data_IF_318432417829
#
_entry.id   IF_318432417829
#
_cell.length_a   1.000
_cell.length_b   1.000
_cell.length_c   1.000
_cell.angle_alpha   90.00
_cell.angle_beta   90.00
_cell.angle_gamma   90.00
#
_symmetry.space_group_name_H-M   'P 1'
#
loop_
_entity.id
_entity.type
_entity.pdbx_description
1 polymer ?
#
# COMPACT_ATOMS: atom_id res chain seq x y z
N UNK A 1 48.64 24.23 6.90
CA UNK A 1 48.76 22.96 6.73
C UNK A 1 47.65 22.14 7.60
N UNK A 2 46.33 22.43 6.32
CA UNK A 2 45.03 21.80 7.57
C UNK A 2 45.02 20.42 7.70
N UNK A 3 45.22 20.32 9.05
CA UNK A 3 45.12 19.10 9.79
C UNK A 3 44.12 18.34 9.68
N UNK A 4 43.57 17.92 8.43
CA UNK A 4 42.01 16.93 8.09
C UNK A 4 41.75 16.07 9.26
N UNK A 5 41.24 16.35 10.45
CA UNK A 5 40.52 15.51 11.36
C UNK A 5 39.94 14.18 10.62
N UNK A 6 40.59 13.57 10.75
CA UNK A 6 39.61 12.39 9.89
C UNK A 6 38.90 11.73 11.10
N UNK A 7 37.82 12.74 10.79
CA UNK A 7 36.10 11.71 11.62
C UNK A 7 35.92 10.57 11.49
N UNK A 8 36.85 9.70 13.51
CA UNK A 8 37.13 7.70 13.32
C UNK A 8 35.66 7.94 13.27
N UNK A 9 34.96 6.94 12.70
CA UNK A 9 33.57 6.73 13.01
C UNK A 9 33.83 5.38 13.69
N UNK A 10 33.20 4.95 15.23
CA UNK A 10 33.29 3.65 15.66
C UNK A 10 31.44 3.30 15.77
N UNK A 11 31.68 1.88 16.47
CA UNK A 11 30.54 0.46 16.13
C UNK A 11 29.28 1.41 16.88
N UNK A 12 30.14 2.09 18.18
CA UNK A 12 29.48 1.94 19.68
C UNK A 12 29.07 3.99 18.98
N UNK A 13 29.57 4.54 18.56
CA UNK A 13 29.31 6.16 17.78
C UNK A 13 28.16 6.14 16.72
N UNK A 14 28.33 5.22 15.95
CA UNK A 14 26.82 4.29 15.06
C UNK A 14 25.92 3.75 15.29
N UNK A 15 25.60 3.05 16.72
CA UNK A 15 24.80 2.33 16.90
C UNK A 15 24.34 3.89 17.96
N UNK A 16 25.10 4.51 19.14
CA UNK A 16 24.55 5.27 19.55
C UNK A 16 23.99 6.66 18.47
N UNK A 17 24.10 6.93 17.49
CA UNK A 17 23.47 7.77 16.34
C UNK A 17 21.90 6.99 16.23
N UNK A 18 22.08 5.39 15.84
CA UNK A 18 20.66 4.83 15.64
C UNK A 18 20.02 5.31 16.48
N UNK A 19 20.32 4.83 17.53
CA UNK A 19 19.26 5.38 18.89
C UNK A 19 18.75 6.85 18.82
N UNK A 20 19.57 7.56 18.79
CA UNK A 20 19.50 9.20 18.97
C UNK A 20 18.49 9.44 17.50
N UNK A 21 18.73 8.43 16.55
CA UNK A 21 17.41 9.19 15.44
C UNK A 21 16.37 8.45 15.56
N UNK A 22 16.14 7.13 16.56
CA UNK A 22 15.18 6.88 16.72
C UNK A 22 14.42 7.45 17.39
N UNK A 23 14.61 8.19 18.53
CA UNK A 23 14.19 9.01 19.66
C UNK A 23 13.85 10.31 19.19
N UNK A 24 14.92 10.89 18.08
CA UNK A 24 14.60 12.58 17.35
C UNK A 24 13.53 11.91 16.57
N UNK A 25 13.24 11.23 15.89
CA UNK A 25 12.17 10.57 14.66
C UNK A 25 10.92 10.66 15.52
N UNK A 26 10.91 9.67 16.77
CA UNK A 26 9.41 9.58 17.94
C UNK A 26 8.75 11.02 18.32
N UNK A 27 10.27 11.66 18.80
CA UNK A 27 9.73 13.25 19.36
C UNK A 27 9.54 14.10 18.36
N UNK A 28 9.78 13.94 17.11
CA UNK A 28 8.71 14.67 15.83
C UNK A 28 7.64 14.12 15.70
N UNK A 29 7.59 12.78 15.28
CA UNK A 29 6.29 12.40 14.64
C UNK A 29 5.46 12.56 16.15
N UNK A 30 5.56 12.45 17.28
CA UNK A 30 5.10 12.87 18.23
C UNK A 30 4.10 14.33 18.33
N UNK A 31 4.99 15.38 17.51
CA UNK A 31 5.20 16.88 17.66
C UNK A 31 3.79 16.91 16.12
N UNK A 32 3.91 16.08 15.10
CA UNK A 32 3.36 16.35 14.18
C UNK A 32 1.56 16.29 14.57
N UNK A 33 0.44 16.80 13.90
CA UNK A 33 -0.81 17.00 13.89
C UNK A 33 -1.49 15.54 12.81
N UNK A 34 -2.16 14.80 13.54
CA UNK A 34 -2.63 13.88 12.42
C UNK A 34 -3.42 14.21 11.38
N UNK A 35 -3.84 15.48 11.23
CA UNK A 35 -4.76 15.43 10.00
C UNK A 35 -4.73 17.04 9.03
N UNK A 36 -3.68 18.01 9.47
CA UNK A 36 -2.49 18.75 9.17
C UNK A 36 -1.60 19.74 9.39
N UNK A 37 -0.73 19.03 8.57
CA UNK A 37 0.67 19.01 8.94
C UNK A 37 1.40 19.19 8.13
N UNK A 38 2.20 20.69 8.05
CA UNK A 38 3.50 21.05 7.26
C UNK A 38 4.41 20.38 6.60
N UNK A 39 4.49 18.47 7.32
CA UNK A 39 5.54 18.42 7.14
C UNK A 39 4.91 17.27 5.72
N UNK A 40 3.32 16.82 5.89
CA UNK A 40 3.04 16.36 5.08
C UNK A 40 3.04 16.99 3.54
N UNK A 41 3.10 18.15 3.46
CA UNK A 41 3.02 19.41 2.83
C UNK A 41 4.48 19.17 1.61
N UNK A 42 5.13 19.11 2.93
CA UNK A 42 6.78 19.45 2.56
C UNK A 42 6.64 17.53 1.55
N UNK A 43 6.84 16.71 2.33
CA UNK A 43 6.99 15.63 1.63
C UNK A 43 6.41 15.39 0.17
N UNK A 44 4.96 15.72 -0.16
CA UNK A 44 4.04 15.90 -1.21
C UNK A 44 5.36 16.54 -2.33
N UNK A 45 5.83 17.68 -1.84
CA UNK A 45 6.73 18.18 -2.32
C UNK A 45 8.36 17.57 -3.37
N UNK A 46 8.66 16.77 -1.95
CA UNK A 46 9.48 16.13 -2.29
C UNK A 46 9.68 14.97 -3.10
N UNK A 47 8.42 14.48 -3.15
CA UNK A 47 8.09 13.18 -3.94
C UNK A 47 7.58 13.76 -5.16
N UNK A 48 7.30 14.92 -5.74
CA UNK A 48 6.57 15.44 -6.69
C UNK A 48 8.67 15.94 -7.50
N UNK A 49 9.23 16.26 -6.63
CA UNK A 49 10.78 16.31 -7.28
C UNK A 49 10.93 14.75 -7.68
N UNK A 50 11.20 14.03 -6.74
CA UNK A 50 11.37 12.84 -7.25
C UNK A 50 10.77 11.92 -8.28
N UNK A 51 9.66 12.40 -8.26
CA UNK A 51 8.99 11.85 -10.29
C UNK A 51 9.46 12.34 -10.88
N UNK A 52 9.81 13.71 -10.83
CA UNK A 52 9.85 14.49 -11.86
C UNK A 52 11.51 14.17 -12.30
N UNK A 53 12.14 13.71 -11.84
CA UNK A 53 13.48 12.60 -11.75
C UNK A 53 13.42 11.29 -12.47
N UNK A 54 12.31 10.01 -11.71
CA UNK A 54 13.01 8.65 -12.15
C UNK A 54 11.31 8.58 -12.83
N UNK A 55 10.45 9.39 -12.95
CA UNK A 55 9.05 9.06 -13.45
C UNK A 55 9.76 9.04 -14.87
N UNK A 56 10.79 9.19 -15.67
CA UNK A 56 11.24 9.70 -16.94
C UNK A 56 11.43 7.79 -17.45
N UNK A 57 12.55 7.48 -16.35
CA UNK A 57 12.84 6.14 -16.44
C UNK A 57 12.02 5.43 -16.79
N UNK A 58 11.97 4.37 -17.66
CA UNK A 58 10.98 3.22 -17.58
C UNK A 58 11.12 1.88 -17.12
N UNK A 59 12.56 1.51 -16.69
CA UNK A 59 12.68 0.52 -15.74
C UNK A 59 12.99 1.21 -14.48
N UNK A 60 12.09 -0.06 -13.47
CA UNK A 60 12.57 0.11 -11.94
C UNK A 60 13.65 0.52 -11.60
N UNK A 61 13.87 1.57 -10.91
CA UNK A 61 15.26 2.38 -10.31
C UNK A 61 15.13 1.65 -8.92
N UNK A 62 14.45 1.18 -8.34
CA UNK A 62 13.93 1.16 -6.96
C UNK A 62 14.21 -0.41 -7.13
N UNK A 63 13.77 -1.11 -7.79
CA UNK A 63 14.31 -2.66 -7.68
C UNK A 63 15.75 -2.21 -7.95
N UNK A 64 16.40 -1.71 -8.82
CA UNK A 64 17.64 -2.24 -9.02
C UNK A 64 18.67 -1.62 -7.56
N UNK A 65 17.93 -0.55 -7.35
CA UNK A 65 18.53 0.06 -5.45
C UNK A 65 18.77 -1.61 -4.86
N UNK A 66 17.01 -2.07 -4.64
CA UNK A 66 17.24 -3.30 -4.17
C UNK A 66 18.16 -4.32 -4.29
N UNK A 67 17.95 -4.51 -5.24
CA UNK A 67 19.38 -5.75 -6.31
C UNK A 67 20.66 -4.71 -5.51
N UNK A 68 20.71 -4.19 -5.79
CA UNK A 68 22.47 -3.68 -5.43
C UNK A 68 23.05 -3.55 -4.27
N UNK A 69 21.71 -3.25 -3.42
CA UNK A 69 21.74 -3.47 -1.64
C UNK A 69 21.73 -4.57 -1.09
N UNK A 70 20.71 -5.34 -1.83
CA UNK A 70 21.25 -7.00 -1.64
C UNK A 70 22.13 -7.81 -1.76
N UNK A 71 23.03 -7.15 -3.30
CA UNK A 71 24.62 -7.75 -3.17
C UNK A 71 25.20 -6.99 -2.35
N UNK A 72 25.15 -6.06 -1.91
CA UNK A 72 26.30 -5.72 -1.41
C UNK A 72 26.15 -6.17 -0.02
N UNK A 73 25.53 -6.54 0.65
CA UNK A 73 24.88 -6.81 1.97
C UNK A 73 25.41 -8.24 1.89
N UNK A 74 25.24 -8.94 0.98
CA UNK A 74 25.57 -10.42 0.58
C UNK A 74 27.35 -10.34 0.64
N UNK A 75 28.08 -9.48 -0.49
CA UNK A 75 29.35 -9.14 -0.31
C UNK A 75 29.97 -9.48 1.27
N UNK A 76 29.29 -8.34 1.61
CA UNK A 76 29.71 -8.06 3.28
C UNK A 76 29.40 -8.59 4.29
N UNK A 77 28.19 -9.50 3.99
CA UNK A 77 28.59 -10.89 4.86
C UNK A 77 29.19 -11.66 4.80
N UNK A 78 29.79 -12.13 3.45
CA UNK A 78 31.16 -13.45 2.82
C UNK A 78 31.93 -13.17 3.25
N UNK A 79 32.53 -11.45 3.03
CA UNK A 79 33.53 -10.81 4.43
C UNK A 79 33.39 -11.08 5.61
N UNK A 80 32.56 -10.68 6.04
CA UNK A 80 32.78 -10.94 7.86
C UNK A 80 32.86 -12.13 7.65
N UNK A 81 32.47 -13.15 7.55
CA UNK A 81 32.70 -14.90 7.74
C UNK A 81 34.04 -15.16 6.93
N UNK A 82 34.35 -14.40 6.37
CA UNK A 82 36.06 -14.96 5.95
C UNK A 82 36.96 -14.21 6.61
N UNK A 83 36.71 -13.01 6.97
CA UNK A 83 37.97 -12.44 8.05
C UNK A 83 37.73 -12.98 9.29
N UNK A 84 36.47 -13.22 10.17
CA UNK A 84 36.14 -14.68 11.11
C UNK A 84 37.00 -15.13 11.01
N UNK A 85 36.47 -16.06 10.12
CA UNK A 85 37.56 -17.69 10.17
C UNK A 85 39.24 -17.43 9.92
N UNK A 86 39.10 -15.99 9.50
CA UNK A 86 40.52 -15.60 8.78
C UNK A 86 41.20 -14.84 10.12
N UNK A 87 40.62 -14.82 11.69
CA UNK A 87 41.06 -14.46 12.70
C UNK A 87 40.76 -13.30 12.57
N UNK A 88 40.91 -11.82 11.82
CA UNK A 88 41.36 -10.92 11.04
C UNK A 88 40.39 -9.83 11.85
N UNK A 89 40.22 -9.46 13.21
CA UNK A 89 39.23 -9.01 14.17
C UNK A 89 39.07 -7.20 13.26
N UNK A 90 39.99 -6.79 12.80
CA UNK A 90 39.94 -5.32 12.82
C UNK A 90 39.22 -5.30 11.51
N UNK A 91 39.70 -6.25 10.25
CA UNK A 91 38.88 -6.19 8.91
C UNK A 91 37.20 -6.87 9.25
N UNK A 92 36.95 -7.72 10.28
CA UNK A 92 35.50 -7.32 10.26
C UNK A 92 34.76 -6.40 11.48
N UNK A 93 35.23 -6.01 12.14
CA UNK A 93 34.76 -4.32 12.98
C UNK A 93 34.74 -3.62 11.48
N UNK A 94 35.75 -3.29 10.68
CA UNK A 94 35.89 -2.84 9.16
C UNK A 94 34.24 -2.66 8.81
N UNK A 95 33.87 -4.29 8.22
CA UNK A 95 32.63 -4.97 7.29
C UNK A 95 31.69 -4.10 8.16
N UNK A 96 31.39 -4.68 9.45
CA UNK A 96 30.18 -3.74 10.35
C UNK A 96 29.83 -2.76 10.48
N UNK A 97 31.29 -1.72 10.83
CA UNK A 97 31.01 -0.42 10.34
C UNK A 97 30.44 -0.30 9.26
N UNK A 98 30.76 -0.62 7.83
CA UNK A 98 30.29 -0.24 6.65
C UNK A 98 28.78 -0.68 6.68
N UNK A 99 28.11 -1.56 7.21
CA UNK A 99 26.65 -2.44 7.44
C UNK A 99 25.86 -1.25 8.60
N UNK A 100 26.61 -0.91 9.51
CA UNK A 100 25.92 0.00 10.79
C UNK A 100 25.56 1.19 9.83
N UNK A 101 26.99 1.99 9.30
CA UNK A 101 26.71 3.10 8.66
C UNK A 101 25.28 3.43 7.79
N UNK A 102 25.64 2.31 6.54
CA UNK A 102 24.44 2.34 5.59
C UNK A 102 23.49 2.04 6.75
N UNK A 103 23.01 1.24 7.06
CA UNK A 103 21.62 0.99 8.24
C UNK A 103 21.22 2.65 8.14
N UNK A 104 22.54 3.63 9.06
CA UNK A 104 21.56 4.29 9.44
C UNK A 104 21.44 5.38 8.28
N UNK A 105 22.15 5.31 7.50
CA UNK A 105 21.77 6.46 6.15
C UNK A 105 20.43 5.80 5.94
N UNK A 106 19.99 4.79 5.43
CA UNK A 106 18.82 4.02 5.26
C UNK A 106 17.94 4.63 6.03
N UNK A 107 18.00 4.34 7.61
CA UNK A 107 17.22 4.95 8.25
C UNK A 107 16.53 5.77 8.14
N UNK A 108 17.93 6.68 8.65
CA UNK A 108 17.15 8.23 8.61
C UNK A 108 16.65 8.84 7.29
N UNK A 109 17.06 8.33 6.14
CA UNK A 109 16.19 8.88 4.47
C UNK A 109 14.99 8.29 4.96
N UNK A 110 14.57 6.91 5.59
CA UNK A 110 13.23 6.35 5.51
C UNK A 110 12.06 7.23 5.88
N UNK A 111 12.54 7.60 7.18
CA UNK A 111 11.86 8.01 8.17
C UNK A 111 11.21 9.71 8.04
N UNK A 112 12.40 10.38 7.42
CA UNK A 112 12.36 11.85 6.58
C UNK A 112 11.70 11.59 5.21
N UNK A 113 11.86 10.44 4.43
CA UNK A 113 10.75 10.25 3.32
C UNK A 113 9.34 9.66 3.23
N UNK A 114 9.38 9.02 3.96
CA UNK A 114 8.14 7.89 4.14
C UNK A 114 7.56 7.93 5.66
N UNK A 115 8.58 7.21 6.40
CA UNK A 115 7.95 6.61 8.27
C UNK A 115 7.42 7.71 9.09
N UNK A 116 7.50 9.25 8.99
CA UNK A 116 6.80 9.78 9.75
C UNK A 116 5.40 10.38 9.35
N UNK A 117 5.02 10.07 7.97
CA UNK A 117 3.61 9.78 7.93
C UNK A 117 2.95 8.79 8.19
N UNK A 118 3.14 7.94 8.97
CA UNK A 118 2.48 6.42 9.95
C UNK A 118 1.26 7.24 10.36
N UNK A 119 1.48 8.87 10.98
CA UNK A 119 0.80 9.15 12.20
C UNK A 119 -0.14 10.12 11.44
N UNK A 120 -0.09 10.59 10.29
CA UNK A 120 -0.66 11.02 9.15
C UNK A 120 -2.00 10.79 8.95
N UNK A 121 -3.52 11.30 8.58
CA UNK A 121 -4.22 10.46 8.22
C UNK A 121 -5.02 11.32 7.43
N UNK A 122 -5.23 10.85 6.11
CA UNK A 122 -6.12 12.11 5.02
C UNK A 122 -7.41 11.64 5.25
N UNK A 123 -7.80 10.69 5.80
CA UNK A 123 -9.69 10.03 5.82
C UNK A 123 -9.79 9.92 7.66
N UNK A 124 -9.28 10.71 8.24
CA UNK A 124 -9.34 10.63 10.00
C UNK A 124 -10.57 10.83 9.95
N UNK A 125 -11.91 11.69 9.49
CA UNK A 125 -13.22 11.52 9.19
C UNK A 125 -13.63 10.49 9.19
N UNK A 126 -13.20 9.10 8.46
CA UNK A 126 -14.31 8.00 8.23
C UNK A 126 -13.46 6.88 9.15
N UNK A 127 -12.32 7.29 9.67
CA UNK A 127 -11.61 6.51 10.55
C UNK A 127 -12.14 6.42 11.45
N UNK A 128 -12.16 7.57 12.29
CA UNK A 128 -13.20 8.10 13.31
C UNK A 128 -13.92 8.77 13.75
N UNK A 129 -14.97 8.05 12.88
CA UNK A 129 -16.49 8.05 13.23
C UNK A 129 -17.15 8.12 15.02
N UNK A 130 -18.00 8.65 15.29
CA UNK A 130 -18.20 8.78 16.23
C UNK A 130 -19.22 7.72 16.43
N UNK A 131 -20.34 7.87 15.21
CA UNK A 131 -21.21 6.86 15.01
C UNK A 131 -20.84 5.12 15.22
N UNK A 132 -21.52 4.63 16.03
CA UNK A 132 -21.32 3.00 16.17
C UNK A 132 -21.82 2.49 15.46
N UNK A 133 -21.17 0.88 14.41
CA UNK A 133 -21.17 1.18 13.62
C UNK A 133 -21.54 -0.79 13.49
N UNK A 134 -22.98 -1.19 13.47
CA UNK A 134 -23.30 -2.30 13.58
C UNK A 134 -23.28 -3.31 12.05
N UNK A 135 -23.09 -4.72 12.60
CA UNK A 135 -23.32 -5.52 11.31
C UNK A 135 -24.22 -5.66 10.38
N UNK A 136 -25.18 -5.30 10.47
CA UNK A 136 -26.41 -4.68 9.22
C UNK A 136 -26.07 -3.25 8.69
N UNK A 137 -25.33 -2.40 8.86
CA UNK A 137 -24.89 -1.39 8.27
C UNK A 137 -23.85 -1.82 7.12
N UNK A 138 -22.98 -3.04 7.43
CA UNK A 138 -22.02 -3.33 6.82
C UNK A 138 -22.88 -3.99 5.24
N UNK A 139 -24.24 -4.99 5.94
CA UNK A 139 -24.71 -5.79 4.96
C UNK A 139 -26.20 -4.93 4.11
N UNK A 140 -25.87 -3.39 4.37
CA UNK A 140 -26.55 -2.85 3.55
C UNK A 140 -25.58 -2.34 2.54
N UNK A 141 -24.54 -1.88 2.70
CA UNK A 141 -23.65 -1.26 1.99
C UNK A 141 -22.81 -2.57 1.13
N UNK A 142 -22.70 -3.71 1.96
CA UNK A 142 -22.51 -4.97 0.59
C UNK A 142 -23.50 -4.84 -0.26
N UNK A 143 -24.93 -5.22 -0.08
CA UNK A 143 -25.92 -5.41 -0.62
C UNK A 143 -25.80 -4.25 -2.00
N UNK A 144 -25.80 -3.14 -1.23
CA UNK A 144 -25.87 -1.67 -2.60
C UNK A 144 -24.41 -2.14 -3.18
N UNK A 145 -23.71 -2.85 -2.97
CA UNK A 145 -22.70 -2.42 -3.44
C UNK A 145 -22.00 -3.65 -4.96
N UNK A 146 -22.82 -4.88 -4.55
CA UNK A 146 -23.29 -6.02 -4.96
C UNK A 146 -24.12 -5.49 -6.59
N UNK A 147 -25.30 -4.49 -6.01
CA UNK A 147 -26.45 -3.81 -6.81
C UNK A 147 -25.45 -3.32 -8.23
N UNK A 148 -24.17 -2.64 -7.57
CA UNK A 148 -23.76 -1.65 -8.57
C UNK A 148 -22.76 -2.35 -9.14
N UNK A 149 -21.90 -3.49 -8.75
CA UNK A 149 -21.46 -4.42 -9.57
C UNK A 149 -22.12 -5.01 -10.60
N UNK A 150 -23.16 -5.31 -10.22
CA UNK A 150 -23.85 -5.88 -11.22
C UNK A 150 -23.74 -5.77 -12.09
N UNK A 151 -24.56 -3.96 -12.23
CA UNK A 151 -24.72 -3.07 -13.36
C UNK A 151 -23.77 -2.62 -14.04
N UNK A 152 -22.58 -2.45 -13.61
CA UNK A 152 -21.28 -1.99 -14.08
C UNK A 152 -20.51 -3.01 -14.87
N UNK A 153 -20.48 -3.67 -14.08
CA UNK A 153 -20.32 -5.11 -15.25
C UNK A 153 -20.41 -5.53 -16.43
N UNK A 154 -22.05 -5.19 -16.78
CA UNK A 154 -22.85 -4.28 -18.28
C UNK A 154 -21.55 -3.58 -18.86
N UNK A 155 -21.20 -2.76 -18.04
CA UNK A 155 -20.58 -1.47 -18.74
C UNK A 155 -18.93 -1.36 -19.28
N UNK A 156 -18.35 -2.37 -18.14
CA UNK A 156 -17.12 -2.54 -18.48
C UNK A 156 -16.46 -3.38 -19.48
N UNK A 157 -15.35 -2.99 -19.92
CA UNK A 157 -14.15 -4.18 -20.65
C UNK A 157 -14.30 -5.20 -20.31
N UNK A 158 -14.53 -6.93 -21.34
CA UNK A 158 -14.27 -7.41 -20.90
C UNK A 158 -13.58 -8.03 -22.00
N UNK A 159 -12.98 -9.37 -21.65
CA UNK A 159 -12.48 -10.27 -22.32
C UNK A 159 -13.28 -11.17 -23.42
N UNK A 160 -12.65 -12.03 -24.01
CA UNK A 160 -13.53 -13.48 -25.18
C UNK A 160 -14.04 -14.16 -24.31
N UNK A 161 -14.02 -14.17 -22.74
CA UNK A 161 -14.27 -15.39 -21.98
C UNK A 161 -15.86 -14.14 -20.96
N UNK A 162 -16.03 -13.09 -20.78
CA UNK A 162 -16.37 -12.46 -20.17
C UNK A 162 -16.47 -12.43 -19.00
N UNK A 163 -14.60 -12.13 -18.76
CA UNK A 163 -13.94 -11.58 -17.34
C UNK A 163 -13.88 -10.24 -17.83
N UNK A 164 -13.71 -9.69 -16.60
CA UNK A 164 -13.09 -8.29 -16.97
C UNK A 164 -11.56 -8.45 -17.07
N UNK A 165 -11.69 -7.39 -18.35
CA UNK A 165 -10.19 -6.96 -18.71
C UNK A 165 -9.87 -5.40 -18.65
N UNK A 166 -8.80 -4.95 -18.44
CA UNK A 166 -8.47 -2.87 -18.60
C UNK A 166 -7.06 -3.28 -19.05
N UNK A 167 -7.03 -2.61 -19.73
CA UNK A 167 -5.18 -1.78 -20.30
C UNK A 167 -4.76 -1.34 -18.95
N UNK A 168 -3.64 -1.55 -18.88
CA UNK A 168 -2.89 -1.35 -17.87
C UNK A 168 -2.15 -0.26 -17.83
N UNK A 169 -1.85 -0.04 -19.11
CA UNK A 169 -1.59 1.43 -19.05
C UNK A 169 -2.32 2.43 -19.30
N UNK A 170 -3.29 2.37 -19.90
CA UNK A 170 -4.70 3.27 -20.04
C UNK A 170 -4.59 3.26 -18.79
N UNK A 171 -5.15 2.52 -17.76
CA UNK A 171 -5.62 3.06 -16.46
C UNK A 171 -4.60 3.76 -15.89
N UNK A 172 -2.84 3.19 -15.62
CA UNK A 172 -2.18 4.38 -14.81
C UNK A 172 -2.28 5.48 -15.45
N UNK A 173 -2.62 6.15 -16.69
CA UNK A 173 -2.73 7.38 -17.07
C UNK A 173 -4.16 7.79 -16.75
N UNK A 174 -5.05 7.51 -16.66
CA UNK A 174 -6.33 8.17 -16.22
C UNK A 174 -6.37 7.89 -14.66
N UNK A 175 -5.47 7.40 -13.68
CA UNK A 175 -5.70 7.12 -12.53
C UNK A 175 -4.84 8.64 -11.69
N UNK A 176 -3.41 8.12 -13.10
CA UNK A 176 -2.73 10.09 -12.47
C UNK A 176 -3.46 11.12 -12.60
N UNK A 177 -3.96 11.08 -13.96
CA UNK A 177 -5.31 12.11 -14.22
C UNK A 177 -5.98 12.84 -13.20
N UNK A 178 -6.59 11.67 -12.60
CA UNK A 178 -8.12 11.97 -11.44
C UNK A 178 -7.00 11.95 -10.23
N UNK A 179 -6.31 11.38 -9.63
CA UNK A 179 -5.08 11.77 -8.27
C UNK A 179 -4.85 13.44 -9.07
N UNK A 180 -4.49 13.63 -10.21
CA UNK A 180 -3.97 15.13 -9.86
C UNK A 180 -4.82 16.53 -10.20
N UNK A 181 -6.41 15.87 -10.70
CA UNK A 181 -7.00 16.76 -10.58
C UNK A 181 -7.73 16.93 -8.97
N UNK A 182 -7.63 15.65 -8.17
CA UNK A 182 -8.11 15.73 -6.63
C UNK A 182 -7.58 16.55 -6.29
N UNK A 183 -6.14 16.28 -5.94
CA UNK A 183 -5.01 16.95 -5.18
C UNK A 183 -4.94 18.63 -5.73
N UNK A 184 -5.30 19.20 -6.82
CA UNK A 184 -5.18 20.47 -7.46
C UNK A 184 -3.18 20.31 -7.74
N UNK A 185 -3.15 19.45 -7.58
CA UNK A 185 -1.45 19.03 -8.56
C UNK A 185 -1.39 18.83 -9.74
N UNK A 186 -0.03 20.17 -10.81
CA UNK A 186 0.01 20.00 -12.13
C UNK A 186 0.77 18.19 -12.57
N UNK A 187 0.01 17.58 -13.46
CA UNK A 187 0.03 16.57 -13.89
C UNK A 187 1.48 16.33 -14.49
N UNK A 188 2.37 15.16 -13.50
CA UNK A 188 3.10 14.89 -13.84
C UNK A 188 3.64 13.41 -14.69
N UNK A 189 4.27 12.71 -14.86
CA UNK A 189 4.72 11.83 -15.86
C UNK A 189 4.42 10.52 -14.84
N UNK A 190 4.11 9.45 -15.05
CA UNK A 190 3.67 8.77 -14.57
C UNK A 190 4.57 7.31 -13.98
N UNK A 191 4.43 7.54 -12.78
CA UNK A 191 6.18 6.74 -11.82
C UNK A 191 5.66 5.62 -11.48
N UNK A 192 5.14 4.95 -12.06
CA UNK A 192 4.38 3.78 -11.84
C UNK A 192 5.49 2.67 -12.93
N UNK A 193 6.17 1.55 -12.35
CA UNK A 193 6.74 0.68 -12.84
C UNK A 193 6.36 -0.67 -12.50
N UNK A 194 6.58 -1.53 -13.74
CA UNK A 194 6.42 -2.85 -13.90
C UNK A 194 7.76 -3.56 -12.69
N UNK A 195 7.38 -4.34 -11.77
CA UNK A 195 8.36 -4.82 -10.88
C UNK A 195 9.42 -6.05 -11.48
N UNK A 196 10.58 -4.93 -11.65
CA UNK A 196 11.80 -6.63 -12.14
C UNK A 196 11.80 -7.15 -11.26
N UNK A 197 11.25 -7.62 -10.22
CA UNK A 197 11.49 -8.20 -8.89
C UNK A 197 9.95 -9.41 -9.03
N UNK A 198 9.27 -9.05 -9.86
CA UNK A 198 7.99 -9.70 -9.48
C UNK A 198 7.63 -11.02 -9.45
N UNK A 199 8.35 -12.59 -9.65
CA UNK A 199 8.41 -13.99 -9.62
C UNK A 199 8.86 -14.00 -7.55
N UNK A 200 9.61 -12.79 -6.91
CA UNK A 200 10.08 -12.96 -5.69
C UNK A 200 8.74 -12.06 -5.05
N UNK A 201 8.09 -10.73 -5.30
CA UNK A 201 7.13 -10.24 -4.69
C UNK A 201 6.20 -11.55 -4.86
N UNK A 202 5.84 -11.38 -5.87
CA UNK A 202 4.18 -12.83 -5.88
C UNK A 202 4.25 -13.65 -4.42
N UNK A 203 5.46 -14.25 -4.66
CA UNK A 203 5.75 -15.20 -3.84
C UNK A 203 5.80 -14.80 -2.39
N UNK A 204 5.88 -13.53 -2.18
CA UNK A 204 5.71 -12.92 -0.95
C UNK A 204 4.36 -12.43 -0.58
N UNK A 205 3.57 -12.87 -1.49
CA UNK A 205 2.09 -12.35 -1.28
C UNK A 205 1.86 -10.32 -1.70
N UNK A 206 3.01 -9.98 -2.31
CA UNK A 206 3.03 -8.47 -2.76
C UNK A 206 2.62 -8.58 -4.08
N UNK A 207 1.69 -7.57 -4.30
CA UNK A 207 0.65 -7.18 -5.86
C UNK A 207 1.22 -5.90 -6.43
N UNK A 208 1.77 -4.98 -5.24
CA UNK A 208 2.67 -3.59 -5.62
C UNK A 208 2.95 -3.14 -4.29
N UNK A 209 4.11 -2.07 -4.38
CA UNK A 209 4.64 -1.84 -3.23
C UNK A 209 5.01 -0.04 -3.66
N UNK A 210 5.46 0.65 -2.40
CA UNK A 210 5.70 2.13 -2.91
C UNK A 210 7.51 1.51 -2.62
N UNK A 211 8.44 2.75 -3.30
CA UNK A 211 9.64 2.50 -2.87
C UNK A 211 10.24 3.99 -2.19
N UNK A 212 10.24 4.24 -1.05
CA UNK A 212 10.67 5.06 -0.16
C UNK A 212 12.48 6.39 -0.79
N UNK A 213 13.09 5.48 -1.83
CA UNK A 213 14.13 5.87 -2.20
C UNK A 213 14.29 6.50 -3.29
N UNK A 214 13.14 5.94 -4.09
CA UNK A 214 13.07 6.81 -5.43
C UNK A 214 11.60 7.21 -5.53
N UNK A 215 10.60 7.53 -4.99
CA UNK A 215 9.35 7.94 -4.79
C UNK A 215 8.35 6.90 -5.99
N UNK A 216 9.03 5.88 -7.15
CA UNK A 216 8.22 5.02 -7.99
C UNK A 216 7.60 3.74 -6.75
N UNK A 217 6.37 4.02 -7.79
CA UNK A 217 5.33 2.68 -7.24
C UNK A 217 5.31 1.10 -8.37
N UNK A 218 6.04 0.23 -7.92
CA UNK A 218 5.79 -0.59 -8.18
C UNK A 218 4.71 -1.95 -8.14
N UNK A 219 4.28 -2.20 -9.26
CA UNK A 219 3.11 -3.27 -9.67
C UNK A 219 3.82 -4.16 -10.05
N UNK A 220 3.36 -5.63 -9.96
CA UNK A 220 3.33 -6.43 -10.43
C UNK A 220 2.53 -6.98 -11.58
N UNK A 221 3.31 -7.95 -12.48
CA UNK A 221 2.92 -7.77 -13.93
C UNK A 221 2.25 -8.33 -14.19
N UNK A 222 0.98 -9.37 -13.41
CA UNK A 222 0.67 -10.75 -13.79
C UNK A 222 -0.83 -10.75 -13.09
N UNK A 223 -0.79 -9.33 -12.36
CA UNK A 223 -2.02 -9.91 -11.33
C UNK A 223 -3.43 -9.84 -11.88
N UNK A 224 -4.89 -10.22 -11.47
CA UNK A 224 -6.04 -10.31 -11.95
C UNK A 224 -6.37 -8.97 -12.72
N UNK A 225 -7.15 -8.36 -13.64
CA UNK A 225 -7.46 -7.53 -14.36
C UNK A 225 -8.51 -6.67 -12.91
N UNK A 226 -9.42 -7.25 -11.97
CA UNK A 226 -9.99 -6.95 -11.16
C UNK A 226 -8.96 -5.68 -10.03
N UNK A 227 -8.01 -6.45 -9.95
CA UNK A 227 -6.89 -5.51 -9.05
C UNK A 227 -5.92 -4.82 -9.84
N UNK A 228 -6.43 -4.69 -11.15
CA UNK A 228 -5.21 -3.49 -11.69
C UNK A 228 -5.20 -2.37 -11.03
N UNK A 229 -7.02 -2.18 -11.79
CA UNK A 229 -6.87 -0.56 -11.30
C UNK A 229 -7.12 -0.28 -9.61
N UNK A 230 -7.58 -1.28 -8.97
CA UNK A 230 -7.27 -1.11 -7.29
C UNK A 230 -5.69 -0.62 -7.04
N UNK A 231 -4.91 -1.70 -7.11
CA UNK A 231 -3.71 -2.07 -6.70
C UNK A 231 -3.25 -0.28 -7.39
N UNK A 232 -3.15 0.29 -8.64
CA UNK A 232 -2.45 1.56 -9.17
C UNK A 232 -2.91 2.31 -8.20
N UNK A 233 -3.94 2.55 -8.21
CA UNK A 233 -4.68 3.80 -7.09
C UNK A 233 -4.31 3.81 -5.93
N UNK A 234 -3.65 2.07 -5.19
CA UNK A 234 -3.11 2.27 -3.59
C UNK A 234 -2.12 2.78 -3.79
N UNK A 235 -1.06 1.77 -4.50
CA UNK A 235 0.37 2.27 -4.90
C UNK A 235 0.58 4.13 -4.82
N UNK A 236 -0.42 4.32 -5.95
CA UNK A 236 -0.02 5.95 -5.68
C UNK A 236 -0.47 6.65 -4.54
N UNK A 237 -1.62 5.82 -4.06
CA UNK A 237 -1.51 6.76 -2.74
C UNK A 237 -0.51 6.94 -1.62
N UNK A 238 0.14 6.07 -1.64
CA UNK A 238 1.89 6.16 -1.12
C UNK A 238 2.27 7.10 -1.95
N UNK A 239 2.42 7.24 -3.18
CA UNK A 239 3.17 8.32 -3.65
C UNK A 239 2.71 9.75 -2.90
N UNK A 240 1.65 9.95 -2.75
CA UNK A 240 0.58 11.50 -2.33
C UNK A 240 1.14 11.32 -0.86
N UNK A 241 1.54 10.37 -0.45
CA UNK A 241 1.50 10.29 1.17
C UNK A 241 0.42 9.81 1.93
N UNK A 242 -0.45 8.49 1.58
CA UNK A 242 -0.93 7.98 2.33
C UNK A 242 -0.31 6.59 2.71
N UNK A 243 0.13 6.75 4.02
CA UNK A 243 1.80 6.06 4.37
C UNK A 243 0.71 4.68 4.92
N UNK A 244 -0.21 4.56 5.25
CA UNK A 244 -1.01 3.60 5.59
C UNK A 244 -1.49 2.64 5.05
N UNK A 245 -1.30 1.71 5.28
CA UNK A 245 -2.21 0.40 4.37
C UNK A 245 -3.60 0.18 4.29
N UNK A 246 -4.34 -0.13 5.38
CA UNK A 246 -5.76 0.50 5.92
C UNK A 246 -6.31 2.17 5.01
N UNK A 247 -5.79 2.67 5.09
CA UNK A 247 -6.04 3.89 4.76
C UNK A 247 -5.66 3.65 3.47
N UNK A 248 -4.52 3.13 2.69
CA UNK A 248 -4.21 3.12 0.61
C UNK A 248 -5.11 2.68 0.39
N UNK A 249 -5.91 1.40 0.98
CA UNK A 249 -6.96 0.72 0.38
C UNK A 249 -8.25 1.17 0.61
N UNK A 250 -8.41 1.98 1.52
CA UNK A 250 -9.67 3.31 1.78
C UNK A 250 -9.76 4.24 0.85
N UNK A 251 -7.96 4.68 0.20
CA UNK A 251 -7.61 5.70 -0.59
C UNK A 251 -8.19 5.34 -2.11
N UNK A 252 -7.99 4.51 -2.66
CA UNK A 252 -8.34 3.74 -3.71
C UNK A 252 -9.40 3.17 -3.77
N UNK A 253 -10.35 3.21 -2.67
CA UNK A 253 -11.83 3.24 -3.21
C UNK A 253 -12.63 4.54 -2.89
N UNK A 254 -12.07 5.61 -2.09
CA UNK A 254 -12.48 6.91 -2.83
C UNK A 254 -12.26 7.42 -3.62
N UNK A 255 -10.87 7.08 -4.55
CA UNK A 255 -10.34 8.09 -5.67
C UNK A 255 -11.70 7.46 -7.00
N UNK A 256 -11.91 5.47 -6.63
CA UNK A 256 -12.73 4.98 -7.58
C UNK A 256 -13.87 5.13 -7.90
N UNK A 257 -14.53 5.11 -6.27
CA UNK A 257 -15.85 5.04 -5.68
C UNK A 257 -17.15 6.15 -7.07
N UNK A 258 -16.64 6.87 -6.98
CA UNK A 258 -16.92 8.49 -8.37
C UNK A 258 -16.77 8.23 -9.61
N UNK A 259 -15.58 7.99 -9.59
CA UNK A 259 -14.52 8.48 -10.55
C UNK A 259 -15.63 8.01 -12.21
N UNK A 260 -15.20 9.07 -13.25
CA UNK A 260 -15.69 9.01 -14.48
C UNK A 260 -15.66 7.67 -15.15
N UNK A 261 -14.46 6.98 -14.88
CA UNK A 261 -14.17 5.60 -15.50
C UNK A 261 -14.67 4.40 -15.26
N UNK A 262 -15.29 3.92 -15.87
CA UNK A 262 -16.34 2.54 -15.36
C UNK A 262 -15.71 1.45 -14.84
N UNK A 263 -14.43 0.98 -15.64
CA UNK A 263 -13.81 0.04 -15.08
C UNK A 263 -12.88 0.00 -13.74
N UNK A 264 -12.54 1.53 -13.12
CA UNK A 264 -11.70 2.08 -12.18
C UNK A 264 -13.07 2.02 -11.22
N UNK A 265 -14.44 2.30 -11.82
CA UNK A 265 -15.39 2.18 -10.59
C UNK A 265 -15.73 0.58 -10.10
N UNK A 266 -15.77 -0.16 -11.07
CA UNK A 266 -16.49 -1.85 -11.16
C UNK A 266 -15.00 -2.56 -10.08
N UNK A 267 -13.19 -2.08 -10.28
CA UNK A 267 -12.55 -2.50 -9.92
C UNK A 267 -12.26 -2.17 -7.82
N UNK A 268 -12.59 -1.00 -7.92
CA UNK A 268 -12.61 -0.72 -6.61
C UNK A 268 -13.84 -0.95 -5.47
N UNK A 269 -15.13 -1.07 -6.83
CA UNK A 269 -16.70 -1.24 -6.16
C UNK A 269 -16.34 -3.10 -5.48
N UNK A 270 -15.79 -3.65 -6.64
CA UNK A 270 -15.81 -4.77 -6.06
C UNK A 270 -15.11 -5.61 -5.14
N UNK A 271 -13.59 -4.75 -4.82
CA UNK A 271 -12.75 -5.17 -4.07
C UNK A 271 -13.41 -4.32 -2.45
N UNK A 272 -13.98 -3.51 -2.61
CA UNK A 272 -14.94 -3.05 -1.63
C UNK A 272 -15.87 -4.37 -1.28
N UNK A 273 -17.07 -4.35 -1.66
CA UNK A 273 -17.48 -6.15 -1.69
C UNK A 273 -16.83 -6.64 -0.94
N UNK A 274 -15.67 -7.49 -1.41
CA UNK A 274 -14.61 -8.08 -0.53
C UNK A 274 -14.21 -8.18 0.38
N UNK A 275 -13.85 -6.81 0.87
CA UNK A 275 -13.46 -6.24 2.53
C UNK A 275 -14.79 -6.65 3.19
N UNK A 276 -15.90 -5.93 2.78
CA UNK A 276 -16.99 -6.27 3.60
C UNK A 276 -17.49 -7.72 3.95
N UNK A 277 -17.31 -8.35 2.75
CA UNK A 277 -17.77 -9.68 2.84
C UNK A 277 -16.81 -10.65 4.17
N UNK A 278 -15.77 -10.57 3.64
CA UNK A 278 -14.72 -11.14 4.56
C UNK A 278 -15.19 -10.65 6.18
N UNK A 279 -15.51 -9.66 6.72
CA UNK A 279 -15.71 -9.06 7.84
C UNK A 279 -16.88 -9.37 8.09
N UNK A 280 -18.36 -9.60 7.28
CA UNK A 280 -19.40 -10.39 7.64
C UNK A 280 -19.38 -11.84 7.92
N UNK A 281 -18.92 -12.31 6.90
CA UNK A 281 -18.08 -14.09 7.14
C UNK A 281 -18.04 -14.26 8.34
N UNK A 282 -17.23 -13.73 9.50
CA UNK A 282 -17.16 -14.03 10.65
C UNK A 282 -18.59 -14.39 11.46
N UNK A 283 -19.52 -13.52 11.29
CA UNK A 283 -20.94 -13.24 12.17
C UNK A 283 -22.04 -14.10 11.24
N UNK A 284 -22.24 -13.76 9.89
CA UNK A 284 -23.00 -14.26 9.02
C UNK A 284 -22.82 -14.57 7.88
N UNK A 285 -21.73 -16.00 7.64
CA UNK A 285 -21.97 -16.86 6.68
C UNK A 285 -22.84 -17.11 5.52
N UNK A 286 -23.95 -17.17 6.17
CA UNK A 286 -25.26 -17.60 5.27
C UNK A 286 -25.51 -16.15 3.91
N UNK A 287 -25.48 -14.63 5.11
CA UNK A 287 -25.30 -13.76 4.10
C UNK A 287 -24.43 -13.25 2.93
N UNK A 288 -23.40 -14.38 3.20
CA UNK A 288 -21.99 -14.21 2.25
C UNK A 288 -22.25 -14.73 1.57
N UNK A 289 -22.89 -16.28 1.30
CA UNK A 289 -23.18 -17.29 0.48
C UNK A 289 -24.74 -16.42 -0.31
N UNK A 290 -25.17 -15.95 0.19
CA UNK A 290 -26.39 -15.31 -0.52
C UNK A 290 -25.79 -14.05 -1.62
N UNK A 291 -24.74 -13.14 -1.29
CA UNK A 291 -24.44 -12.01 -1.83
C UNK A 291 -23.52 -12.95 -2.99
N UNK A 292 -22.75 -14.14 -2.68
CA UNK A 292 -21.76 -14.48 -3.40
C UNK A 292 -22.45 -15.57 -4.91
N UNK A 293 -24.10 -16.03 -4.71
CA UNK A 293 -24.98 -16.61 -5.24
C UNK A 293 -25.44 -15.60 -6.09
N UNK A 294 -25.71 -14.25 -6.19
CA UNK A 294 -26.17 -13.15 -6.44
C UNK A 294 -25.60 -12.84 -7.71
N UNK A 295 -24.07 -12.77 -7.28
CA UNK A 295 -23.19 -12.71 -8.54
C UNK A 295 -23.35 -13.01 -9.93
N UNK A 296 -23.61 -11.52 -10.92
CA UNK A 296 -23.43 -11.72 -12.31
C UNK A 296 -22.78 -12.93 -12.90
N UNK A 297 -22.97 -13.45 -14.28
CA UNK A 297 -21.88 -14.12 -14.69
C UNK A 297 -20.55 -14.05 -14.86
N UNK A 298 -20.34 -12.85 -15.40
CA UNK A 298 -19.29 -12.45 -15.04
C UNK A 298 -18.45 -11.91 -14.29
N UNK A 299 -19.10 -11.76 -12.91
CA UNK A 299 -18.27 -11.35 -12.06
C UNK A 299 -17.87 -12.65 -11.04
N UNK A 300 -18.92 -13.82 -11.32
CA UNK A 300 -18.67 -15.38 -10.94
C UNK A 300 -16.96 -15.67 -11.64
N UNK A 301 -16.57 -15.35 -12.94
CA UNK A 301 -15.32 -15.88 -13.57
C UNK A 301 -14.10 -14.72 -12.93
N UNK A 302 -14.64 -13.78 -12.76
CA UNK A 302 -13.48 -12.53 -12.42
C UNK A 302 -12.96 -13.05 -10.95
N UNK A 303 -13.80 -13.47 -9.78
CA UNK A 303 -13.90 -14.47 -8.71
C UNK A 303 -13.13 -15.78 -9.05
N UNK A 304 -13.59 -16.60 -10.02
CA UNK A 304 -12.51 -17.89 -10.11
C UNK A 304 -11.14 -17.51 -10.70
N UNK A 305 -11.46 -16.07 -11.31
CA UNK A 305 -9.82 -16.41 -11.73
C UNK A 305 -8.70 -15.21 -10.71
N UNK A 306 -8.98 -14.31 -9.76
CA UNK A 306 -8.72 -14.29 -8.47
C UNK A 306 -8.44 -15.10 -7.48
N UNK A 307 -9.23 -16.42 -7.24
CA UNK A 307 -9.10 -17.13 -6.23
C UNK A 307 -7.87 -18.24 -7.32
N UNK A 308 -7.98 -18.37 -8.25
CA UNK A 308 -6.87 -19.34 -9.04
C UNK A 308 -5.42 -18.61 -8.77
N UNK A 309 -5.20 -17.30 -8.64
CA UNK A 309 -4.25 -16.40 -8.98
C UNK A 309 -3.96 -16.23 -7.33
N UNK A 310 -4.66 -16.30 -6.49
CA UNK A 310 -4.16 -15.90 -4.90
C UNK A 310 -4.35 -17.32 -4.44
N UNK A 311 -4.49 -18.47 -4.85
CA UNK A 311 -4.25 -19.77 -4.61
C UNK A 311 -2.62 -20.13 -5.37
N UNK A 312 -2.23 -19.75 -6.12
CA UNK A 312 -0.70 -19.54 -6.40
C UNK A 312 0.50 -18.70 -6.11
N UNK A 313 -0.47 -17.47 -4.54
CA UNK A 313 0.70 -17.19 -4.06
C UNK A 313 0.67 -17.44 -2.75
N UNK A 314 -0.34 -18.11 -2.10
CA UNK A 314 0.23 -18.88 -0.82
C UNK A 314 1.30 -19.21 -0.63
N UNK A 315 1.79 -19.31 0.38
CA UNK A 315 3.11 -20.13 1.03
C UNK A 315 4.27 -19.77 2.03
N UNK A 316 5.12 -20.27 2.34
CA UNK A 316 5.74 -19.95 3.47
C UNK A 316 5.96 -18.41 3.40
N UNK A 317 6.67 -18.12 2.08
CA UNK A 317 7.26 -16.80 1.68
C UNK A 317 5.81 -16.03 2.11
N UNK A 318 4.79 -16.45 1.58
CA UNK A 318 3.90 -15.41 2.07
C UNK A 318 3.78 -15.38 3.29
N UNK A 319 3.76 -16.60 4.31
CA UNK A 319 3.48 -16.51 5.90
C UNK A 319 4.11 -15.61 6.30
N UNK A 320 6.06 -15.93 6.05
CA UNK A 320 6.82 -15.30 6.52
C UNK A 320 6.36 -13.38 6.35
N UNK A 321 6.59 -13.06 5.15
CA UNK A 321 6.60 -11.60 4.94
C UNK A 321 5.22 -11.05 5.61
N UNK A 322 3.87 -11.82 5.55
CA UNK A 322 2.92 -11.52 6.76
C UNK A 322 3.41 -11.21 8.05
N UNK A 323 3.59 -12.31 8.27
CA UNK A 323 4.53 -11.51 10.39
C UNK A 323 5.08 -10.95 10.25
N UNK A 324 6.51 -10.75 9.29
CA UNK A 324 7.12 -9.38 9.72
C UNK A 324 6.42 -7.88 9.12
N UNK A 325 5.38 -8.43 8.06
CA UNK A 325 4.97 -6.81 7.86
C UNK A 325 4.13 -6.69 9.55
N UNK A 326 3.26 -7.33 9.63
CA UNK A 326 2.41 -7.03 10.87
C UNK A 326 3.57 -6.77 11.71
N UNK A 327 4.74 -6.85 12.81
CA UNK A 327 5.25 -6.49 13.64
C UNK A 327 5.72 -5.03 12.91
N UNK A 328 5.98 -4.80 11.48
CA UNK A 328 6.43 -3.65 11.22
C UNK A 328 5.30 -2.63 11.47
N UNK A 329 3.91 -2.81 11.00
CA UNK A 329 2.89 -2.08 10.69
C UNK A 329 3.05 -1.60 12.31
N UNK A 330 2.77 -2.59 13.43
CA UNK A 330 2.39 -2.30 15.25
C UNK A 330 3.33 -1.41 15.53
N UNK A 331 5.00 -1.83 15.31
CA UNK A 331 5.36 -0.89 15.60
C UNK A 331 5.80 0.85 14.98
N UNK A 332 5.00 0.71 13.95
CA UNK A 332 4.32 2.13 13.71
C UNK A 332 3.48 2.41 13.80
N UNK A 333 2.94 2.34 14.82
CA UNK A 333 1.50 2.71 15.95
C UNK A 333 0.13 2.36 15.28
N UNK A 334 0.24 1.01 13.92
CA UNK A 334 -0.84 0.27 13.54
C UNK A 334 -1.25 -1.15 14.71
N UNK A 335 -1.82 -0.58 16.01
CA UNK A 335 -1.71 -1.52 16.66
C UNK A 335 -2.36 -2.93 16.10
N UNK A 336 -3.59 -2.78 15.72
CA UNK A 336 -4.14 -4.09 14.90
C UNK A 336 -3.58 -4.66 13.79
N UNK A 337 -2.39 -4.24 13.39
CA UNK A 337 -1.31 -5.36 12.30
C UNK A 337 -2.15 -5.59 11.15
N UNK A 338 -1.97 -6.64 10.26
CA UNK A 338 -2.46 -7.12 9.71
C UNK A 338 -4.35 -7.26 10.07
N UNK A 339 -4.70 -6.63 10.66
CA UNK A 339 -6.13 -7.29 11.07
C UNK A 339 -6.85 -5.50 10.71
N UNK A 340 -5.98 -4.72 9.81
CA UNK A 340 -6.18 -3.81 9.10
C UNK A 340 -7.40 -3.59 8.46
N UNK A 341 -7.60 -4.78 7.27
CA UNK A 341 -8.90 -5.21 7.09
C UNK A 341 -10.02 -4.86 7.56
N UNK A 342 -10.05 -4.93 9.10
CA UNK A 342 -11.42 -4.01 9.91
C UNK A 342 -11.75 -2.56 9.22
N UNK A 343 -10.66 -2.15 9.13
CA UNK A 343 -10.20 -0.79 9.75
C UNK A 343 -10.90 -0.54 7.97
N UNK A 344 -10.48 -0.58 6.86
CA UNK A 344 -10.99 -0.45 5.39
C UNK A 344 -11.96 -0.45 5.20
N UNK A 345 -12.94 -1.78 6.06
CA UNK A 345 -14.96 -2.19 5.91
C UNK A 345 -15.07 -0.99 6.76
N UNK A 346 -14.41 -0.30 8.21
CA UNK A 346 -15.39 0.59 8.62
C UNK A 346 -15.71 1.87 7.89
N UNK A 347 -14.01 2.16 7.33
CA UNK A 347 -14.16 3.57 6.97
C UNK A 347 -15.57 3.43 5.45
N UNK A 348 -15.39 2.44 4.70
CA UNK A 348 -16.20 2.23 3.64
C UNK A 348 -17.66 2.65 4.25
N UNK A 349 -17.98 1.51 4.94
CA UNK A 349 -19.12 1.91 5.91
C UNK A 349 -19.78 3.15 6.33
N UNK A 350 -18.39 3.78 7.00
CA UNK A 350 -18.57 5.37 7.25
C UNK A 350 -18.60 5.75 5.97
N UNK A 351 -18.14 6.14 5.23
CA UNK A 351 -18.13 6.67 4.01
C UNK A 351 -19.56 7.03 3.69
N UNK A 352 -20.49 5.50 3.45
CA UNK A 352 -21.40 5.32 2.90
C UNK A 352 -22.78 6.08 3.69
N UNK A 353 -22.40 5.41 4.99
CA UNK A 353 -23.32 6.82 5.80
C UNK A 353 -23.36 7.58 5.87
N UNK A 354 -21.94 8.33 5.60
CA UNK A 354 -22.05 10.23 5.52
C UNK A 354 -22.68 10.54 4.18
N UNK A 355 -22.37 9.14 3.26
CA UNK A 355 -22.53 10.24 1.67
C UNK A 355 -24.04 9.57 0.95
N UNK A 356 -24.51 8.66 1.74
CA UNK A 356 -25.70 7.92 1.11
C UNK A 356 -26.62 7.36 2.51
N UNK A 357 -27.10 8.31 3.22
CA UNK A 357 -27.47 8.55 4.33
C UNK A 357 -29.00 7.88 4.29
N UNK A 358 -29.54 7.68 2.84
CA UNK A 358 -30.92 7.38 2.60
C UNK A 358 -30.56 5.67 2.68
N UNK A 359 -29.44 5.03 2.16
CA UNK A 359 -29.09 3.60 2.34
C UNK A 359 -29.63 3.04 3.89
N UNK A 360 -29.69 3.74 4.70
CA UNK A 360 -29.62 3.26 5.63
C UNK A 360 -31.19 3.66 6.94
N UNK A 361 -32.04 4.38 5.41
CA UNK A 361 -33.47 4.65 6.47
C UNK A 361 -34.53 3.54 5.76
N UNK A 362 -35.29 2.68 7.15
CA UNK A 362 -36.13 1.82 7.07
C UNK A 362 -37.02 1.58 5.91
N UNK A 363 -37.05 2.62 5.01
CA UNK A 363 -38.17 2.34 3.63
C UNK A 363 -37.14 1.68 2.70
N UNK A 364 -35.63 1.31 2.69
CA UNK A 364 -35.10 0.82 1.74
C UNK A 364 -35.41 -0.72 2.08
N UNK A 365 -35.58 -1.32 0.85
CA UNK A 365 -36.23 -2.53 1.10
C UNK A 365 -35.22 -3.97 0.77
N UNK A 366 -33.77 -3.44 1.02
CA UNK A 366 -32.70 -4.23 1.18
C UNK A 366 -32.56 -4.72 2.83
N UNK A 367 -33.06 -4.04 3.78
CA UNK A 367 -33.66 -3.75 5.59
C UNK A 367 -34.45 -5.09 5.61
N UNK A 368 -35.70 -5.18 4.73
CA UNK A 368 -36.68 -6.82 4.90
C UNK A 368 -35.93 -8.05 4.22
#
# INVERSE_FOLDING_TARGET
MLHKRKIKVSISGLLSSLLLQFFIFQAFKMSLSPTDSWYFHLIVKVKFFLNSIFGFISISVGDIFYIFLLVLIIIWLIQVSVFYIKKKKEKVASCFIKILFLINILYGWFMLSFGLLYNYSNFYQFENSREKLFLIDYKIVAGHLLNECVKLKEEVSNNKNGEFAVDRDKMIMIINQEQSAFYGIPRQKENIKKSILNPIIIKLGILGYYNPFTGEAQVAKDIPDTSIPFTIAHEMGHQVGVAREDEANFYSFYMGESSPNKDFQYSVKYKALNYLLREIYVNDSAYVHLILKNYSKGMKLDREKEKKYYLGMSGLGSDVFSYMNNIYLKSNSQNEGIIAYNNVSKMIVSYYKKQYPSLFTKENSLIQ
#
